data_IF_758219207709
#
_entry.id   IF_758219207709
#
_cell.length_a   1.000
_cell.length_b   1.000
_cell.length_c   1.000
_cell.angle_alpha   90.00
_cell.angle_beta   90.00
_cell.angle_gamma   90.00
#
_symmetry.space_group_name_H-M   'P 1'
#
loop_
_entity.id
_entity.type
_entity.pdbx_description
1 polymer ?
#
# COMPACT_ATOMS: atom_id res chain seq x y z
N UNK A 1 -30.40 -9.20 5.17
CA UNK A 1 -29.70 -9.63 4.44
C UNK A 1 -28.81 -11.32 4.91
N UNK A 2 -28.49 -11.08 6.30
CA UNK A 2 -28.24 -12.08 7.42
C UNK A 2 -29.35 -13.06 7.55
N UNK A 3 -30.32 -12.30 7.76
CA UNK A 3 -31.64 -12.91 8.21
C UNK A 3 -32.34 -13.36 7.09
N UNK A 4 -32.16 -13.38 5.48
CA UNK A 4 -32.60 -13.73 4.48
C UNK A 4 -31.57 -15.16 4.28
N UNK A 5 -30.23 -15.26 4.28
CA UNK A 5 -29.49 -16.49 4.05
C UNK A 5 -29.45 -17.20 5.04
N UNK A 6 -29.97 -16.85 6.17
CA UNK A 6 -30.14 -17.42 7.43
C UNK A 6 -31.67 -18.48 7.35
N UNK A 7 -32.50 -17.55 6.65
CA UNK A 7 -33.65 -18.93 6.91
C UNK A 7 -33.79 -19.46 5.38
N UNK A 8 -32.60 -19.09 4.38
CA UNK A 8 -32.73 -19.91 3.03
C UNK A 8 -31.37 -20.34 3.22
N UNK A 9 -30.95 -20.91 3.14
CA UNK A 9 -29.56 -21.86 3.65
C UNK A 9 -28.73 -22.45 2.09
N UNK A 10 -29.15 -21.63 1.26
CA UNK A 10 -28.21 -21.92 -0.11
C UNK A 10 -28.64 -21.02 -0.95
N UNK A 11 -29.14 -19.39 -0.97
CA UNK A 11 -29.37 -18.46 -1.98
C UNK A 11 -27.72 -17.91 -2.38
N UNK A 12 -27.79 -17.64 -3.85
CA UNK A 12 -26.49 -17.35 -4.37
C UNK A 12 -26.99 -16.00 -4.27
N UNK A 13 -25.89 -15.05 -3.56
CA UNK A 13 -26.08 -13.39 -3.62
C UNK A 13 -27.12 -12.60 -4.42
N UNK A 14 -26.36 -12.72 -5.51
CA UNK A 14 -27.47 -12.35 -6.86
C UNK A 14 -28.69 -12.58 -6.60
N UNK A 15 -29.30 -13.06 -5.90
CA UNK A 15 -31.01 -13.78 -5.79
C UNK A 15 -31.14 -13.36 -4.62
N UNK A 16 -30.08 -13.33 -3.78
CA UNK A 16 -31.31 -12.90 -2.12
C UNK A 16 -31.17 -11.29 -2.60
N UNK A 17 -30.06 -10.16 -3.18
CA UNK A 17 -30.33 -9.13 -3.68
C UNK A 17 -31.32 -8.52 -4.78
N UNK A 18 -31.64 -9.59 -5.45
CA UNK A 18 -32.69 -9.27 -6.41
C UNK A 18 -34.31 -9.36 -5.54
N UNK A 19 -34.24 -10.57 -4.47
CA UNK A 19 -35.13 -10.41 -3.76
C UNK A 19 -35.21 -9.44 -2.53
N UNK A 20 -34.48 -8.73 -2.40
CA UNK A 20 -34.88 -7.66 -1.61
C UNK A 20 -34.95 -6.48 -1.92
N UNK A 21 -34.33 -6.13 -2.80
CA UNK A 21 -34.94 -4.99 -4.43
C UNK A 21 -36.20 -4.66 -4.43
N UNK A 22 -36.90 -6.19 -4.96
CA UNK A 22 -38.27 -5.93 -5.00
C UNK A 22 -38.94 -5.68 -3.80
N UNK A 23 -38.44 -6.97 -2.62
CA UNK A 23 -39.06 -6.45 -0.94
C UNK A 23 -39.30 -4.55 -1.10
N UNK A 24 -38.00 -3.98 -0.74
CA UNK A 24 -37.98 -2.79 -0.81
C UNK A 24 -38.64 -1.64 -1.94
N UNK A 25 -39.11 -2.55 -3.44
CA UNK A 25 -39.82 -1.48 -3.90
C UNK A 25 -41.30 -1.47 -3.84
N UNK A 26 -41.72 -3.05 -3.10
CA UNK A 26 -42.86 -3.03 -2.60
C UNK A 26 -43.49 -2.30 -1.41
N UNK A 27 -42.44 -1.85 -0.45
CA UNK A 27 -42.81 -1.47 0.79
C UNK A 27 -43.44 0.17 0.65
N UNK A 28 -44.42 0.03 2.00
CA UNK A 28 -45.04 1.64 1.96
C UNK A 28 -43.96 2.55 2.24
N UNK A 29 -44.31 3.92 1.21
CA UNK A 29 -43.59 5.13 1.70
C UNK A 29 -43.12 5.54 2.65
N UNK A 30 -44.10 5.61 4.04
CA UNK A 30 -44.09 5.93 5.29
C UNK A 30 -42.51 4.65 6.12
N UNK A 31 -42.49 3.96 5.61
CA UNK A 31 -41.41 2.83 5.94
C UNK A 31 -40.47 3.26 5.34
N UNK A 32 -40.68 3.33 4.13
CA UNK A 32 -39.19 3.83 3.70
C UNK A 32 -39.02 5.32 3.65
N UNK A 33 -39.14 5.90 4.30
CA UNK A 33 -38.84 7.30 5.30
C UNK A 33 -38.14 7.26 6.51
N UNK A 34 -38.42 6.20 7.64
CA UNK A 34 -38.41 5.53 8.43
C UNK A 34 -37.02 4.92 8.08
N UNK A 35 -36.90 4.17 7.17
CA UNK A 35 -35.47 3.66 7.08
C UNK A 35 -34.49 4.60 6.59
N UNK A 36 -35.11 5.83 6.22
CA UNK A 36 -33.99 6.53 5.42
C UNK A 36 -33.67 7.35 6.27
N UNK A 37 -34.42 7.82 7.34
CA UNK A 37 -34.16 8.62 8.68
C UNK A 37 -32.75 7.80 9.96
N UNK A 38 -33.32 6.54 10.28
CA UNK A 38 -32.89 5.30 11.00
C UNK A 38 -31.14 5.59 9.91
N UNK A 39 -31.04 6.02 8.88
CA UNK A 39 -30.05 5.30 7.72
C UNK A 39 -29.17 6.78 8.37
N UNK A 40 -29.95 7.91 8.32
CA UNK A 40 -29.15 9.04 8.47
C UNK A 40 -28.80 9.52 9.90
N UNK A 41 -29.62 9.24 10.85
CA UNK A 41 -28.92 8.87 11.97
C UNK A 41 -27.52 8.33 12.54
N UNK A 42 -27.50 6.98 11.77
CA UNK A 42 -26.72 6.00 11.75
C UNK A 42 -24.85 6.70 11.23
N UNK A 43 -25.86 7.41 10.29
CA UNK A 43 -24.38 7.83 9.17
C UNK A 43 -23.95 8.69 10.22
N UNK A 44 -24.55 9.85 10.85
CA UNK A 44 -24.16 10.78 11.90
C UNK A 44 -23.32 10.44 12.70
N UNK A 45 -23.17 9.11 13.63
CA UNK A 45 -22.20 8.69 14.25
C UNK A 45 -21.02 8.08 13.76
N UNK A 46 -20.78 8.31 13.01
CA UNK A 46 -19.73 7.95 12.18
C UNK A 46 -18.59 8.79 11.71
N UNK A 47 -17.40 8.98 11.76
CA UNK A 47 -16.20 9.81 11.68
C UNK A 47 -16.14 9.52 9.88
N UNK A 48 -17.15 11.54 9.32
CA UNK A 48 -16.72 11.54 7.92
C UNK A 48 -17.08 9.94 6.73
N UNK A 49 -17.85 9.33 7.10
CA UNK A 49 -18.00 8.60 6.55
C UNK A 49 -17.70 8.70 4.97
N UNK A 50 -18.27 9.38 4.50
CA UNK A 50 -18.65 10.19 3.15
C UNK A 50 -17.07 10.79 2.58
N UNK A 51 -16.39 11.36 3.42
CA UNK A 51 -14.95 12.18 3.02
C UNK A 51 -13.95 10.48 2.57
N UNK A 52 -14.26 9.51 3.36
CA UNK A 52 -13.28 7.93 3.37
C UNK A 52 -13.86 7.16 2.74
N UNK A 53 -15.15 7.01 1.97
CA UNK A 53 -15.71 6.58 1.03
C UNK A 53 -15.27 7.10 -0.33
N UNK A 54 -15.82 8.43 -0.08
CA UNK A 54 -15.37 9.05 -1.81
C UNK A 54 -13.75 9.23 -1.90
N UNK A 55 -12.94 9.14 -1.19
CA UNK A 55 -10.98 9.27 -1.37
C UNK A 55 -11.22 6.96 -1.84
N UNK A 56 -11.62 6.47 -1.16
CA UNK A 56 -11.67 4.77 -1.86
C UNK A 56 -11.84 4.66 -2.79
N UNK A 57 -13.50 5.24 -3.40
CA UNK A 57 -14.37 4.84 -4.85
C UNK A 57 -13.21 6.10 -5.70
N UNK A 58 -12.85 7.13 -5.25
CA UNK A 58 -12.05 7.94 -6.02
C UNK A 58 -10.88 7.23 -6.54
N UNK A 59 -10.21 6.47 -5.49
CA UNK A 59 -9.09 5.31 -5.18
C UNK A 59 -9.21 4.48 -6.85
N UNK A 60 -10.78 3.43 -6.81
CA UNK A 60 -10.72 2.72 -7.00
C UNK A 60 -11.13 2.90 -8.80
N UNK A 61 -12.09 4.35 -8.96
CA UNK A 61 -12.25 4.54 -10.06
C UNK A 61 -10.73 5.03 -10.73
N UNK A 62 -10.18 5.74 -10.49
CA UNK A 62 -8.20 6.03 -11.07
C UNK A 62 -7.58 4.90 -11.17
N UNK A 63 -8.06 3.83 -10.48
CA UNK A 63 -6.75 2.60 -10.60
C UNK A 63 -7.83 2.16 -11.74
N UNK A 64 -8.98 2.01 -12.23
CA UNK A 64 -9.90 1.67 -13.25
C UNK A 64 -9.08 2.01 -14.51
N UNK A 65 -9.22 3.56 -14.51
CA UNK A 65 -8.95 4.35 -15.91
C UNK A 65 -7.55 4.05 -16.25
N UNK A 66 -6.67 3.79 -15.16
CA UNK A 66 -5.10 3.20 -15.06
C UNK A 66 -4.82 2.24 -15.61
N UNK A 67 -5.52 1.06 -15.61
CA UNK A 67 -5.48 0.09 -15.92
C UNK A 67 -6.06 -0.22 -17.49
N UNK A 68 -7.59 0.56 -17.84
CA UNK A 68 -7.59 0.68 -19.40
C UNK A 68 -7.10 1.39 -19.83
N UNK A 69 -6.46 2.20 -19.41
CA UNK A 69 -5.03 3.34 -20.63
C UNK A 69 -3.79 2.50 -20.27
N UNK A 70 -3.47 1.64 -19.67
CA UNK A 70 -2.17 1.12 -19.99
C UNK A 70 -1.25 2.12 -19.43
N UNK A 71 -1.46 2.41 -18.12
CA UNK A 71 -0.57 2.82 -17.25
C UNK A 71 0.38 2.46 -17.75
N UNK A 72 1.98 3.52 -17.49
CA UNK A 72 3.10 2.80 -17.91
C UNK A 72 3.86 2.23 -16.37
N UNK A 73 4.75 1.45 -16.59
CA UNK A 73 5.01 0.18 -15.93
C UNK A 73 5.91 0.28 -15.63
N UNK A 74 5.68 0.19 -13.56
CA UNK A 74 6.60 0.45 -12.79
C UNK A 74 7.90 -0.32 -13.38
N UNK A 75 9.29 0.85 -13.34
CA UNK A 75 10.84 0.73 -13.50
C UNK A 75 11.21 0.19 -12.11
N UNK A 76 12.45 -0.34 -11.76
CA UNK A 76 13.09 -0.58 -10.61
C UNK A 76 13.48 0.61 -9.74
N UNK A 77 13.20 0.87 -8.67
CA UNK A 77 13.48 1.81 -8.15
C UNK A 77 14.61 1.67 -6.83
N UNK A 78 15.08 0.47 -5.98
CA UNK A 78 15.73 -0.22 -5.18
C UNK A 78 17.18 -0.69 -6.11
N UNK A 79 18.39 -0.68 -5.64
CA UNK A 79 19.77 -1.33 -6.28
C UNK A 79 19.46 -2.41 -5.97
N UNK A 80 18.88 -3.24 -4.79
CA UNK A 80 18.27 -4.76 -5.26
C UNK A 80 17.15 -5.19 -6.12
N UNK A 81 16.27 -4.39 -6.39
CA UNK A 81 15.09 -4.87 -7.45
C UNK A 81 16.27 -4.74 -9.10
N UNK A 82 16.88 -3.38 -8.97
CA UNK A 82 17.29 -3.33 -9.99
C UNK A 82 18.61 -4.58 -10.28
N UNK A 83 19.37 -5.19 -9.22
CA UNK A 83 20.19 -6.21 -9.68
C UNK A 83 19.11 -7.51 -9.61
N UNK A 84 18.26 -8.13 -9.04
CA UNK A 84 17.07 -9.10 -9.29
C UNK A 84 16.82 -9.04 -10.54
N UNK A 85 16.29 -7.76 -11.08
CA UNK A 85 15.67 -7.91 -13.00
C UNK A 85 17.12 -7.89 -13.57
N UNK A 86 18.52 -7.61 -13.25
CA UNK A 86 19.59 -7.60 -14.28
C UNK A 86 19.86 -9.49 -14.00
N UNK A 87 20.15 -9.71 -13.31
CA UNK A 87 20.03 -11.36 -13.30
C UNK A 87 18.68 -12.23 -13.78
N UNK A 88 17.57 -11.51 -13.59
CA UNK A 88 16.20 -12.53 -14.29
C UNK A 88 16.55 -12.12 -15.65
N UNK A 89 16.89 -11.33 -16.29
CA UNK A 89 17.23 -11.00 -17.62
C UNK A 89 17.79 -12.27 -18.03
N UNK A 90 19.38 -12.49 -17.66
CA UNK A 90 19.92 -13.77 -18.13
C UNK A 90 19.11 -15.36 -17.51
N UNK A 91 18.33 -15.34 -16.59
CA UNK A 91 17.56 -16.34 -16.03
C UNK A 91 15.97 -16.18 -16.08
N UNK A 92 15.22 -15.78 -17.46
CA UNK A 92 14.16 -15.55 -16.93
C UNK A 92 13.12 -16.49 -15.85
N UNK A 93 12.91 -16.03 -14.45
CA UNK A 93 11.55 -17.14 -13.86
C UNK A 93 10.44 -16.68 -14.08
N UNK A 94 9.95 -16.48 -15.43
CA UNK A 94 8.38 -16.17 -16.13
C UNK A 94 8.60 -17.66 -16.63
N UNK A 95 6.84 -18.62 -16.10
CA UNK A 95 6.50 -19.34 -16.40
C UNK A 95 7.30 -20.83 -15.56
N UNK A 96 7.89 -20.00 -13.94
CA UNK A 96 8.13 -21.40 -13.08
C UNK A 96 7.12 -21.59 -12.55
N UNK A 97 6.98 -22.88 -11.58
CA UNK A 97 6.76 -22.23 -10.66
C UNK A 97 7.07 -21.50 -9.18
N UNK A 98 6.13 -21.35 -8.46
CA UNK A 98 6.51 -20.15 -7.71
C UNK A 98 7.19 -21.07 -6.34
N UNK A 99 7.53 -21.85 -5.96
CA UNK A 99 8.10 -22.83 -5.23
C UNK A 99 9.66 -22.57 -5.95
N UNK A 100 9.85 -22.82 -6.92
CA UNK A 100 11.88 -22.51 -7.62
C UNK A 100 11.82 -21.06 -7.63
N UNK A 101 10.53 -19.99 -8.08
CA UNK A 101 11.06 -18.42 -7.59
C UNK A 101 11.25 -18.41 -6.92
N UNK A 102 10.78 -19.11 -5.37
CA UNK A 102 11.27 -18.39 -4.46
C UNK A 102 12.84 -19.17 -3.81
N UNK A 103 13.06 -20.15 -4.17
CA UNK A 103 14.27 -20.39 -4.32
C UNK A 103 15.35 -19.27 -4.96
N UNK A 104 14.60 -18.96 -5.93
CA UNK A 104 15.72 -18.41 -6.97
C UNK A 104 15.93 -16.95 -6.05
N UNK A 105 15.07 -16.50 -5.58
CA UNK A 105 14.89 -15.28 -5.09
C UNK A 105 15.94 -15.09 -3.78
N UNK A 106 15.61 -16.22 -2.80
CA UNK A 106 16.21 -16.69 -1.30
C UNK A 106 17.99 -16.46 -1.88
N UNK A 107 18.36 -17.15 -3.29
CA UNK A 107 19.63 -17.24 -3.16
C UNK A 107 20.51 -16.05 -3.99
N UNK A 108 19.23 -15.06 -5.23
CA UNK A 108 19.51 -13.90 -5.00
C UNK A 108 19.51 -12.94 -3.82
N UNK A 109 19.08 -12.87 -3.03
CA UNK A 109 18.95 -11.65 -1.60
C UNK A 109 20.26 -12.38 -0.48
N UNK A 110 20.92 -13.61 -0.47
CA UNK A 110 22.01 -13.77 0.04
C UNK A 110 23.42 -13.46 -0.58
N UNK A 111 23.13 -13.28 -2.27
CA UNK A 111 24.19 -12.32 -2.81
C UNK A 111 23.93 -11.09 -2.95
N UNK A 112 23.11 -10.52 -2.88
CA UNK A 112 23.07 -9.17 -2.56
C UNK A 112 23.94 -8.86 -1.25
N UNK A 113 23.38 -9.50 -0.01
CA UNK A 113 23.86 -9.43 1.01
C UNK A 113 26.01 -9.45 0.97
N UNK A 114 26.30 -10.29 0.42
CA UNK A 114 27.81 -10.31 -0.02
C UNK A 114 28.50 -9.63 -1.00
N UNK A 115 27.60 -9.14 -1.84
CA UNK A 115 27.86 -8.02 -2.82
C UNK A 115 28.83 -6.49 -1.70
N UNK A 116 29.69 -6.39 -2.58
CA UNK A 116 30.70 -5.09 -1.90
C UNK A 116 29.78 -3.83 -1.98
N UNK A 117 29.76 -2.82 -1.13
CA UNK A 117 29.28 -1.30 -1.32
C UNK A 117 29.75 -0.93 -3.00
N UNK A 118 30.92 -0.60 -2.96
CA UNK A 118 30.76 -0.64 -4.58
C UNK A 118 29.98 -0.62 -5.64
N UNK A 119 29.88 -2.15 -5.71
CA UNK A 119 28.99 -3.25 -6.48
C UNK A 119 27.76 -2.42 -6.47
N UNK A 120 26.97 -2.53 -5.09
CA UNK A 120 25.77 -1.86 -4.73
C UNK A 120 25.64 -0.53 -5.07
N UNK A 121 26.33 0.35 -4.98
CA UNK A 121 26.25 1.86 -5.03
C UNK A 121 26.04 2.11 -6.92
N UNK A 122 26.58 1.06 -7.31
CA UNK A 122 26.47 0.57 -8.90
C UNK A 122 25.00 0.45 -9.54
N UNK A 123 24.24 -0.18 -8.48
CA UNK A 123 23.08 -0.81 -8.86
C UNK A 123 22.08 0.65 -8.55
N UNK A 124 22.54 0.93 -7.36
CA UNK A 124 21.33 2.36 -6.31
C UNK A 124 21.45 3.48 -7.07
N UNK A 125 23.14 3.48 -8.29
CA UNK A 125 22.54 4.42 -9.16
C UNK A 125 22.11 4.08 -10.54
N UNK A 126 22.05 3.03 -11.02
CA UNK A 126 21.45 2.27 -11.98
C UNK A 126 19.22 2.46 -11.51
N UNK A 127 19.33 2.48 -10.44
CA UNK A 127 17.91 2.59 -9.46
C UNK A 127 17.05 4.14 -9.66
N UNK A 128 18.40 5.31 -9.58
CA UNK A 128 18.23 6.45 -9.54
C UNK A 128 17.67 7.00 -10.85
N UNK A 129 18.61 6.42 -11.67
CA UNK A 129 18.28 6.78 -13.16
C UNK A 129 16.96 6.40 -13.70
N UNK A 130 16.63 5.28 -13.37
CA UNK A 130 15.63 4.28 -13.75
C UNK A 130 14.43 5.08 -13.35
N UNK A 131 14.49 5.51 -12.30
CA UNK A 131 13.49 6.34 -11.61
C UNK A 131 13.07 7.61 -12.35
N UNK A 132 13.98 8.31 -12.39
CA UNK A 132 13.84 9.58 -12.90
C UNK A 132 12.96 9.32 -14.46
N UNK A 133 13.94 8.05 -15.25
CA UNK A 133 13.15 7.41 -16.45
C UNK A 133 11.77 7.55 -16.60
N UNK A 134 11.27 6.72 -15.36
CA UNK A 134 9.79 6.52 -14.99
C UNK A 134 9.12 7.56 -14.75
N UNK A 135 9.54 8.55 -13.54
CA UNK A 135 8.68 9.96 -13.92
C UNK A 135 8.62 10.44 -15.11
N UNK A 136 9.57 11.24 -15.72
CA UNK A 136 9.45 11.52 -17.18
C UNK A 136 8.34 10.12 -18.14
N UNK A 137 8.28 9.02 -18.23
CA UNK A 137 7.41 8.51 -18.60
C UNK A 137 5.77 8.42 -17.93
N UNK A 138 5.88 8.56 -16.66
CA UNK A 138 4.49 9.34 -15.99
C UNK A 138 4.04 10.53 -16.58
N UNK A 139 4.72 11.62 -16.94
CA UNK A 139 4.66 13.00 -16.93
C UNK A 139 3.72 12.56 -18.94
N UNK A 140 4.81 12.08 -19.95
CA UNK A 140 4.76 12.16 -20.87
C UNK A 140 2.89 11.18 -21.34
N UNK A 141 2.78 10.05 -20.15
CA UNK A 141 1.84 9.73 -20.66
C UNK A 141 0.60 10.35 -19.99
N UNK A 142 0.62 11.15 -18.68
CA UNK A 142 0.15 12.24 -18.57
C UNK A 142 -0.55 13.43 -19.06
N UNK A 143 0.12 14.05 -19.92
CA UNK A 143 0.16 14.90 -21.17
C UNK A 143 -0.61 14.34 -22.18
N UNK A 144 -0.64 13.01 -23.21
CA UNK A 144 -1.35 12.24 -23.68
C UNK A 144 -2.20 11.87 -23.84
N UNK A 145 -2.75 11.68 -22.88
CA UNK A 145 -4.33 11.56 -21.69
C UNK A 145 -4.85 12.81 -21.45
N UNK A 146 -4.13 13.83 -21.44
CA UNK A 146 -4.77 15.34 -21.45
C UNK A 146 -5.21 15.28 -19.73
N UNK A 147 -4.75 14.36 -19.02
CA UNK A 147 -4.30 14.85 -17.25
C UNK A 147 -3.61 16.08 -17.08
N UNK A 148 -3.89 16.97 -16.26
CA UNK A 148 -3.01 17.90 -15.74
C UNK A 148 -1.92 17.52 -15.19
N UNK A 149 -0.71 17.74 -15.66
CA UNK A 149 0.69 17.03 -15.48
C UNK A 149 1.12 16.98 -13.97
N UNK A 150 1.32 18.37 -13.33
CA UNK A 150 1.64 18.58 -12.40
C UNK A 150 1.07 18.22 -11.42
N UNK A 151 -0.44 18.36 -11.10
CA UNK A 151 -1.65 17.44 -9.98
C UNK A 151 -1.33 16.06 -10.39
N UNK A 152 -1.25 15.48 -11.45
CA UNK A 152 -1.65 14.11 -11.97
C UNK A 152 -0.34 13.63 -11.45
N UNK A 153 1.09 13.96 -12.26
CA UNK A 153 2.11 13.21 -11.41
C UNK A 153 2.80 13.28 -10.05
N UNK A 154 2.47 14.43 -9.38
CA UNK A 154 3.17 14.02 -8.33
C UNK A 154 2.08 13.68 -7.36
N UNK A 155 0.49 13.33 -7.77
CA UNK A 155 -0.60 12.62 -6.89
C UNK A 155 -0.26 11.20 -7.70
N UNK A 156 0.16 10.53 -8.82
CA UNK A 156 -0.07 9.27 -8.98
C UNK A 156 0.96 8.79 -8.28
N UNK A 157 2.69 9.84 -8.30
CA UNK A 157 3.59 9.13 -7.31
C UNK A 157 3.46 9.24 -5.80
N UNK A 158 2.55 9.73 -5.68
CA UNK A 158 2.77 9.95 -4.10
C UNK A 158 1.21 8.69 -3.69
N UNK A 159 0.82 8.43 -4.32
CA UNK A 159 -0.61 7.65 -4.03
C UNK A 159 -0.12 5.84 -4.16
N UNK A 160 0.70 6.15 -5.16
CA UNK A 160 1.27 4.64 -5.55
C UNK A 160 2.74 4.09 -4.55
N UNK A 161 3.60 4.83 -4.47
CA UNK A 161 4.78 4.85 -3.76
C UNK A 161 5.58 5.53 -2.53
N UNK A 162 4.67 6.10 -1.59
CA UNK A 162 4.86 7.24 -0.29
C UNK A 162 4.66 6.19 0.68
N UNK A 163 4.72 4.84 0.95
CA UNK A 163 4.36 4.23 1.75
C UNK A 163 5.68 3.63 2.34
N UNK A 164 6.65 4.12 2.14
CA UNK A 164 8.48 4.36 2.39
C UNK A 164 8.10 5.06 3.82
N UNK A 165 7.97 6.53 3.37
CA UNK A 165 8.00 7.42 4.50
C UNK A 165 7.48 7.34 5.42
N UNK A 166 6.18 6.72 5.26
CA UNK A 166 5.55 5.88 6.67
C UNK A 166 5.33 4.92 7.59
N UNK A 167 6.38 4.40 6.49
CA UNK A 167 7.12 3.13 7.54
C UNK A 167 8.27 3.59 8.13
N UNK A 168 9.19 4.22 7.66
CA UNK A 168 10.36 4.39 8.09
C UNK A 168 10.41 5.13 9.42
N UNK A 169 9.52 6.49 9.79
CA UNK A 169 9.14 7.30 11.19
C UNK A 169 8.24 6.53 11.71
N UNK A 170 7.60 4.91 11.59
CA UNK A 170 7.39 3.91 12.43
C UNK A 170 8.50 2.73 13.09
N UNK A 171 9.40 3.55 12.83
CA UNK A 171 10.66 2.14 13.21
C UNK A 171 11.53 3.26 13.71
N UNK A 172 11.91 4.17 14.71
CA UNK A 172 12.82 3.85 15.98
C UNK A 172 12.11 5.00 17.12
N UNK A 173 12.46 5.03 18.75
CA UNK A 173 12.86 3.56 19.37
C UNK A 173 11.81 3.54 20.44
N UNK A 174 10.90 2.56 20.86
CA UNK A 174 10.58 2.44 22.25
C UNK A 174 11.95 2.44 23.25
N UNK A 175 11.86 3.17 23.84
CA UNK A 175 12.26 2.96 25.81
C UNK A 175 14.34 2.44 25.71
N UNK A 176 14.90 3.27 26.21
CA UNK A 176 15.78 3.00 26.53
C UNK A 176 15.50 2.50 28.07
N UNK A 177 15.50 1.32 28.57
CA UNK A 177 14.84 1.31 30.27
C UNK A 177 16.68 2.07 31.04
N UNK A 178 15.82 3.29 31.89
CA UNK A 178 16.47 3.74 32.69
C UNK A 178 17.04 2.69 33.99
N UNK A 179 18.52 2.49 33.47
CA UNK A 179 18.50 1.92 35.12
C UNK A 179 18.82 3.08 36.19
N UNK A 180 18.30 2.55 37.13
CA UNK A 180 18.02 3.00 38.34
C UNK A 180 19.41 2.79 39.22
N UNK A 181 20.00 4.02 39.64
CA UNK A 181 21.20 4.17 40.46
C UNK A 181 21.67 3.47 41.80
N UNK A 182 22.13 2.42 41.26
CA UNK A 182 22.71 1.55 42.64
C UNK A 182 23.23 2.22 43.17
N UNK A 183 22.96 2.57 44.73
CA UNK A 183 23.93 3.35 45.89
C UNK A 183 24.77 2.78 46.16
N UNK A 184 26.14 2.27 45.97
CA UNK A 184 26.94 2.18 47.03
C UNK A 184 28.04 3.24 47.98
N UNK A 185 27.54 3.12 49.34
CA UNK A 185 28.10 3.66 50.62
C UNK A 185 29.54 3.22 50.58
N UNK A 186 30.28 4.44 50.40
CA UNK A 186 31.72 3.91 51.19
C UNK A 186 32.56 5.24 51.14
N UNK A 187 32.78 5.55 52.35
CA UNK A 187 34.02 6.51 52.75
C UNK A 187 35.48 6.38 52.64
N UNK A 188 36.56 7.15 52.31
CA UNK A 188 37.78 7.29 52.90
C UNK A 188 38.48 7.97 52.25
N UNK A 189 38.72 9.14 52.97
CA UNK A 189 40.08 10.11 53.23
C UNK A 189 41.68 9.28 52.76
N UNK A 190 42.75 10.08 52.42
CA UNK A 190 43.51 10.64 53.09
C UNK A 190 44.47 12.14 52.21
N UNK A 191 44.72 12.91 52.48
CA UNK A 191 45.67 13.70 52.15
C UNK A 191 47.05 13.51 51.67
N UNK A 192 48.18 13.66 51.13
CA UNK A 192 49.52 13.80 50.96
C UNK A 192 50.16 14.30 49.37
N UNK A 193 50.86 14.90 48.89
CA UNK A 193 51.47 15.84 49.68
C UNK A 193 52.23 17.35 48.99
#
# INVERSE_FOLDING_TARGET
MKELQAKDLNISSKDAFRRIASMYKALDSSEIEKLKATRIDALSQKADPEATKNSLLLRRKKRRVAEKHGFPLRQSFSGFSTFVQQRSKSNPMKGRPITEVAKVLTSLSNEWKGLNEREKSQYNTMAKVNKEKYLQKIKDWAISKKLDPAKSAIYLINRFYTEIKSNLNKKKPSAIPKSKKARSVGKRSYKKH
#
